data_IF_235135964613
#
_entry.id   IF_235135964613
#
_cell.length_a   1.000
_cell.length_b   1.000
_cell.length_c   1.000
_cell.angle_alpha   90.00
_cell.angle_beta   90.00
_cell.angle_gamma   90.00
#
_symmetry.space_group_name_H-M   'P 1'
#
loop_
_entity.id
_entity.type
_entity.pdbx_description
1 polymer ?
#
# COMPACT_ATOMS: atom_id res chain seq x y z
N UNK A 1 -16.06 -10.97 -38.55
CA UNK A 1 -14.95 -9.38 -38.45
C UNK A 1 -15.05 -9.66 -36.97
N UNK A 2 -13.72 -9.46 -36.58
CA UNK A 2 -13.34 -9.51 -35.41
C UNK A 2 -14.05 -8.75 -34.21
N UNK A 3 -14.22 -9.66 -32.94
CA UNK A 3 -14.42 -8.79 -31.61
C UNK A 3 -13.61 -7.79 -30.81
N UNK A 4 -14.58 -6.91 -31.23
CA UNK A 4 -14.07 -5.54 -29.92
C UNK A 4 -14.54 -6.25 -28.38
N UNK A 5 -13.86 -7.04 -28.15
CA UNK A 5 -14.38 -7.60 -26.57
C UNK A 5 -12.95 -6.28 -25.49
N UNK A 6 -13.61 -5.51 -25.89
CA UNK A 6 -12.96 -4.07 -24.73
C UNK A 6 -13.60 -4.56 -23.21
N UNK A 7 -11.85 -4.53 -23.17
CA UNK A 7 -11.87 -4.15 -21.31
C UNK A 7 -13.31 -3.56 -20.41
N UNK A 8 -13.75 -2.66 -21.19
CA UNK A 8 -14.67 -1.88 -20.57
C UNK A 8 -16.14 -2.68 -20.19
N UNK A 9 -16.60 -3.99 -20.83
CA UNK A 9 -18.03 -4.56 -20.51
C UNK A 9 -18.07 -5.34 -19.38
N UNK A 10 -16.61 -6.24 -19.37
CA UNK A 10 -16.51 -7.45 -18.41
C UNK A 10 -17.32 -7.23 -17.13
N UNK A 11 -17.42 -5.79 -16.36
CA UNK A 11 -17.71 -5.74 -15.17
C UNK A 11 -19.35 -5.33 -15.34
N UNK A 12 -19.97 -5.26 -16.95
CA UNK A 12 -21.37 -5.02 -17.24
C UNK A 12 -22.32 -6.51 -17.12
N UNK A 13 -21.55 -7.79 -17.26
CA UNK A 13 -21.89 -9.23 -17.37
C UNK A 13 -22.17 -9.61 -16.07
N UNK A 14 -21.48 -9.00 -14.99
CA UNK A 14 -21.90 -9.91 -13.53
C UNK A 14 -22.93 -9.19 -12.96
N UNK A 15 -23.56 -10.38 -12.16
CA UNK A 15 -24.76 -9.69 -11.45
C UNK A 15 -24.05 -8.84 -10.20
N UNK A 16 -24.75 -7.56 -9.94
CA UNK A 16 -24.51 -6.94 -8.76
C UNK A 16 -23.72 -7.73 -7.51
N UNK A 17 -24.78 -8.87 -7.33
CA UNK A 17 -24.08 -9.75 -6.11
C UNK A 17 -22.80 -10.13 -6.27
N UNK A 18 -22.51 -10.70 -7.68
CA UNK A 18 -21.22 -11.51 -7.70
C UNK A 18 -20.00 -10.39 -8.07
N UNK A 19 -20.56 -9.39 -8.50
CA UNK A 19 -19.25 -8.06 -9.02
C UNK A 19 -19.08 -7.53 -7.74
N UNK A 20 -19.67 -7.49 -6.26
CA UNK A 20 -19.40 -6.71 -4.69
C UNK A 20 -18.80 -7.86 -4.53
N UNK A 21 -19.02 -9.42 -4.26
CA UNK A 21 -18.37 -10.50 -3.93
C UNK A 21 -16.62 -10.43 -4.34
N UNK A 22 -16.43 -9.86 -5.99
CA UNK A 22 -15.16 -10.45 -6.58
C UNK A 22 -14.92 -8.52 -5.78
N UNK A 23 -15.23 -8.17 -5.89
CA UNK A 23 -14.34 -6.76 -4.96
C UNK A 23 -13.74 -6.71 -3.67
N UNK A 24 -14.90 -7.23 -2.95
CA UNK A 24 -14.64 -7.92 -1.66
C UNK A 24 -13.22 -8.48 -1.17
N UNK A 25 -13.55 -9.92 -2.23
CA UNK A 25 -12.38 -10.68 -2.32
C UNK A 25 -11.45 -10.90 -2.71
N UNK A 26 -11.10 -9.39 -3.40
CA UNK A 26 -9.86 -8.99 -4.16
C UNK A 26 -9.07 -8.10 -3.15
N UNK A 27 -9.97 -7.11 -2.89
CA UNK A 27 -9.58 -6.05 -1.70
C UNK A 27 -9.35 -6.72 -0.30
N UNK A 28 -10.07 -7.92 0.36
CA UNK A 28 -9.51 -8.84 1.25
C UNK A 28 -8.22 -9.20 0.69
N UNK A 29 -7.89 -9.41 -0.35
CA UNK A 29 -6.26 -9.70 -0.63
C UNK A 29 -5.16 -9.20 -0.76
N UNK A 30 -5.76 -8.21 -1.25
CA UNK A 30 -4.95 -7.09 -1.13
C UNK A 30 -4.45 -7.00 0.08
N UNK A 31 -5.55 -6.05 1.33
CA UNK A 31 -5.11 -5.95 2.74
C UNK A 31 -4.39 -6.90 3.26
N UNK A 32 -4.47 -7.86 3.10
CA UNK A 32 -3.91 -9.24 3.95
C UNK A 32 -2.29 -9.08 3.42
N UNK A 33 -1.76 -8.67 1.89
CA UNK A 33 -0.54 -8.75 1.40
C UNK A 33 0.23 -7.72 2.19
N UNK A 34 -0.84 -6.46 2.13
CA UNK A 34 -0.36 -4.93 3.09
C UNK A 34 0.17 -5.67 4.40
N UNK A 35 -0.63 -6.24 5.03
CA UNK A 35 -0.54 -6.30 6.30
C UNK A 35 0.69 -7.57 6.36
N UNK A 36 1.27 -8.56 5.88
CA UNK A 36 2.55 -9.33 5.53
C UNK A 36 3.41 -8.28 4.86
N UNK A 37 3.35 -7.05 4.18
CA UNK A 37 5.03 -6.26 4.15
C UNK A 37 5.01 -5.45 5.52
N UNK A 38 4.03 -5.21 5.98
CA UNK A 38 4.08 -4.22 7.29
C UNK A 38 4.91 -5.19 8.58
N UNK A 39 4.20 -6.68 8.65
CA UNK A 39 4.75 -7.85 8.97
C UNK A 39 6.24 -7.51 9.16
N UNK A 40 6.58 -8.41 7.97
CA UNK A 40 8.03 -8.05 7.24
C UNK A 40 8.98 -7.19 7.78
N UNK A 41 8.49 -6.06 7.15
CA UNK A 41 9.29 -4.88 7.69
C UNK A 41 9.98 -4.76 9.16
N UNK A 42 9.22 -5.43 10.29
CA UNK A 42 9.95 -5.71 11.83
C UNK A 42 11.26 -6.19 11.59
N UNK A 43 11.13 -7.44 10.43
CA UNK A 43 12.48 -7.95 10.21
C UNK A 43 13.25 -7.76 9.43
N UNK A 44 13.09 -7.02 8.68
CA UNK A 44 13.84 -6.22 7.93
C UNK A 44 14.67 -5.13 8.60
N UNK A 45 14.22 -4.13 9.08
CA UNK A 45 14.59 -3.20 10.18
C UNK A 45 15.44 -3.53 11.12
N UNK A 46 15.49 -5.22 11.16
CA UNK A 46 16.36 -5.91 12.23
C UNK A 46 17.68 -6.30 11.54
N UNK A 47 17.94 -6.40 9.99
CA UNK A 47 18.20 -7.00 9.01
C UNK A 47 19.75 -6.39 9.06
N UNK A 48 21.00 -6.69 9.30
CA UNK A 48 22.05 -5.77 9.53
C UNK A 48 22.72 -5.12 7.69
N UNK A 49 22.11 -5.83 6.81
CA UNK A 49 22.18 -4.89 5.67
C UNK A 49 21.18 -3.76 5.35
N UNK A 50 20.32 -4.32 5.70
CA UNK A 50 19.29 -3.20 5.87
C UNK A 50 19.52 -1.44 6.51
N UNK A 51 20.21 -1.92 8.36
CA UNK A 51 20.76 -1.28 9.29
C UNK A 51 21.98 -0.49 8.64
N UNK A 52 22.49 -1.11 7.59
CA UNK A 52 23.98 -0.26 7.23
C UNK A 52 23.78 -0.26 5.33
N UNK A 53 22.42 0.00 4.85
CA UNK A 53 21.78 0.48 3.56
C UNK A 53 21.16 1.58 4.09
N UNK A 54 20.40 1.70 4.91
CA UNK A 54 19.35 2.95 5.51
C UNK A 54 19.89 3.77 6.52
N UNK A 55 21.55 3.54 6.74
CA UNK A 55 22.43 4.35 7.71
C UNK A 55 21.87 4.52 9.01
N UNK A 56 20.80 3.60 9.87
CA UNK A 56 20.44 3.70 11.03
C UNK A 56 21.55 2.65 12.28
N UNK A 57 22.20 2.42 11.78
CA UNK A 57 23.34 1.83 12.72
C UNK A 57 24.89 1.13 11.96
N UNK A 58 25.59 0.86 12.98
CA UNK A 58 26.75 -0.26 12.32
C UNK A 58 26.76 -1.46 11.52
N UNK A 59 27.61 -1.48 11.00
CA UNK A 59 28.06 -2.63 10.19
C UNK A 59 27.32 -4.32 10.89
N UNK A 60 27.99 -4.38 12.23
CA UNK A 60 27.30 -5.49 12.92
C UNK A 60 25.99 -5.84 13.21
N UNK A 61 25.01 -4.99 12.38
CA UNK A 61 22.79 -4.79 13.13
C UNK A 61 23.10 -4.19 14.25
N UNK A 62 24.06 -3.65 15.20
CA UNK A 62 23.41 -2.75 15.98
C UNK A 62 23.07 -1.48 15.63
N UNK A 63 21.35 -1.59 16.08
CA UNK A 63 20.84 -0.38 15.76
C UNK A 63 21.25 0.54 16.63
N UNK A 64 21.84 2.00 16.39
CA UNK A 64 22.23 3.24 17.35
C UNK A 64 21.44 4.12 16.78
N UNK A 65 20.22 4.03 15.85
CA UNK A 65 19.79 5.24 15.84
C UNK A 65 18.17 4.49 15.86
N UNK A 66 17.65 4.34 17.30
CA UNK A 66 16.48 3.36 16.91
C UNK A 66 14.98 4.39 16.97
N UNK A 67 15.26 6.36 17.06
CA UNK A 67 14.52 6.96 16.69
C UNK A 67 14.12 7.29 15.16
N UNK A 68 14.86 6.63 14.58
CA UNK A 68 14.91 6.78 12.74
C UNK A 68 14.28 5.32 12.44
N UNK A 69 14.65 4.44 13.18
CA UNK A 69 13.90 3.23 13.18
C UNK A 69 12.60 3.12 13.25
N UNK A 70 12.16 3.76 14.07
CA UNK A 70 10.46 3.87 14.41
C UNK A 70 9.92 4.81 13.84
N UNK A 71 10.46 6.11 13.29
CA UNK A 71 10.19 6.92 12.22
C UNK A 71 9.62 6.55 10.61
N UNK A 72 10.88 5.46 10.30
CA UNK A 72 10.35 4.54 8.89
C UNK A 72 8.92 3.91 9.03
N UNK A 73 8.65 3.09 10.47
CA UNK A 73 7.59 2.58 10.55
C UNK A 73 6.30 3.58 10.80
N UNK A 74 6.92 4.44 11.62
CA UNK A 74 5.62 5.60 11.92
C UNK A 74 4.98 5.72 10.54
N UNK A 75 5.74 6.15 9.99
CA UNK A 75 5.61 7.32 8.55
C UNK A 75 4.40 6.93 7.69
N UNK A 76 4.28 5.68 7.77
CA UNK A 76 3.22 4.42 7.24
C UNK A 76 1.82 4.85 7.90
N UNK A 77 1.93 4.87 9.06
CA UNK A 77 0.70 5.21 9.38
C UNK A 77 0.09 7.02 9.46
N UNK A 78 0.83 7.69 9.42
CA UNK A 78 1.12 9.08 9.00
C UNK A 78 0.32 9.03 7.71
N UNK A 79 0.97 8.93 6.26
CA UNK A 79 0.16 8.22 5.07
C UNK A 79 -1.02 7.90 5.43
N UNK A 80 -1.40 6.83 5.75
CA UNK A 80 -2.80 6.33 6.07
C UNK A 80 -3.75 6.87 6.13
N UNK A 81 -3.36 7.78 7.46
CA UNK A 81 -4.33 9.04 7.75
C UNK A 81 -4.64 10.17 6.92
N UNK A 82 -3.56 10.62 5.85
CA UNK A 82 -3.84 11.17 5.03
C UNK A 82 -5.08 10.76 3.81
N UNK A 83 -4.39 9.52 3.70
CA UNK A 83 -5.16 8.08 2.66
C UNK A 83 -6.58 8.19 3.01
N UNK A 84 -6.37 8.20 4.41
CA UNK A 84 -8.50 7.78 4.58
C UNK A 84 -9.02 9.16 4.49
N UNK A 85 -8.76 10.33 4.80
CA UNK A 85 -9.08 11.58 4.43
C UNK A 85 -9.19 12.05 3.13
N UNK A 86 -8.20 11.51 2.27
CA UNK A 86 -8.60 11.97 0.66
C UNK A 86 -9.62 10.31 0.39
N UNK A 87 -9.51 9.19 0.64
CA UNK A 87 -9.89 8.08 0.03
C UNK A 87 -11.25 8.10 0.27
N UNK A 88 -11.87 8.42 1.62
CA UNK A 88 -13.06 9.00 1.72
C UNK A 88 -13.88 9.94 1.06
N UNK A 89 -13.34 10.72 0.76
CA UNK A 89 -14.01 11.86 -0.12
C UNK A 89 -13.95 11.56 -1.77
N UNK A 90 -13.21 10.43 -1.43
CA UNK A 90 -12.92 9.59 -3.13
C UNK A 90 -13.86 8.97 -3.81
N UNK A 91 -13.76 8.27 -2.67
CA UNK A 91 -15.27 7.17 -2.24
C UNK A 91 -16.59 7.25 -2.59
N UNK A 92 -16.90 8.98 -1.81
CA UNK A 92 -18.00 9.47 -2.05
C UNK A 92 -18.13 10.19 -3.65
N UNK A 93 -17.43 10.75 -3.90
CA UNK A 93 -17.00 10.97 -5.80
C UNK A 93 -17.25 10.13 -7.05
N UNK A 94 -15.92 9.28 -6.81
CA UNK A 94 -16.18 8.33 -8.14
C UNK A 94 -16.61 7.21 -7.56
N UNK A 95 -17.20 6.68 -6.73
CA UNK A 95 -17.48 5.36 -6.43
C UNK A 95 -16.55 4.00 -5.64
N UNK A 96 -17.16 3.08 -5.24
CA UNK A 96 -16.44 2.21 -4.50
C UNK A 96 -15.38 1.14 -5.34
N UNK A 97 -16.04 0.82 -6.43
CA UNK A 97 -14.88 0.32 -7.55
C UNK A 97 -13.26 1.08 -7.74
N UNK A 98 -14.03 2.24 -8.71
CA UNK A 98 -12.70 3.17 -8.84
C UNK A 98 -11.66 3.56 -7.64
N UNK A 99 -12.03 3.99 -6.97
CA UNK A 99 -11.22 4.55 -5.42
C UNK A 99 -10.60 2.76 -5.15
N UNK A 100 -11.02 1.75 -4.61
CA UNK A 100 -10.47 0.67 -4.72
C UNK A 100 -9.66 0.80 -6.11
N UNK A 101 -9.35 0.74 -7.21
CA UNK A 101 -8.53 0.27 -8.08
C UNK A 101 -7.15 1.56 -8.01
N UNK A 102 -7.55 2.88 -7.84
CA UNK A 102 -6.94 4.04 -7.48
C UNK A 102 -6.23 3.55 -6.44
N UNK A 103 -6.65 2.93 -4.72
CA UNK A 103 -5.68 2.70 -4.02
C UNK A 103 -5.09 1.62 -4.10
N UNK A 104 -5.46 0.51 -5.06
CA UNK A 104 -4.44 -0.57 -5.17
C UNK A 104 -3.40 -0.10 -6.48
N UNK A 105 -3.34 0.89 -7.06
CA UNK A 105 -2.46 1.42 -7.87
C UNK A 105 -1.33 2.17 -7.25
N UNK A 106 -1.68 3.12 -5.73
CA UNK A 106 -0.94 3.53 -4.78
C UNK A 106 -0.40 2.91 -4.34
N UNK A 107 -1.10 1.74 -3.44
CA UNK A 107 0.18 0.36 -2.75
C UNK A 107 0.80 -0.33 -3.72
N UNK A 108 0.66 -0.41 -4.99
CA UNK A 108 1.15 -1.28 -6.23
C UNK A 108 2.83 -0.14 -6.29
N UNK A 109 2.64 1.08 -6.45
CA UNK A 109 3.66 2.05 -6.71
C UNK A 109 4.59 1.81 -5.31
N UNK A 110 3.67 2.14 -4.40
CA UNK A 110 4.65 2.05 -3.29
C UNK A 110 5.33 0.68 -2.55
N UNK A 111 4.85 -0.09 -3.15
CA UNK A 111 5.48 -1.66 -3.23
C UNK A 111 6.48 -1.47 -4.24
N UNK A 112 6.74 -0.93 -4.82
CA UNK A 112 7.87 -1.01 -6.14
C UNK A 112 9.07 0.21 -5.64
N UNK A 113 8.36 1.23 -4.99
CA UNK A 113 9.46 2.33 -4.86
C UNK A 113 9.87 1.10 -3.32
N UNK A 114 9.44 0.44 -2.38
CA UNK A 114 10.00 0.41 -1.23
C UNK A 114 10.89 -1.31 -1.43
N UNK A 115 10.92 -1.45 -2.78
CA UNK A 115 11.49 -2.80 -3.03
C UNK A 115 13.22 -2.25 -4.37
N UNK A 116 12.61 -1.13 -4.68
CA UNK A 116 13.77 -0.38 -4.86
C UNK A 116 14.40 0.50 -4.14
N UNK A 117 13.88 0.93 -2.78
CA UNK A 117 14.78 1.47 -1.71
C UNK A 117 16.30 1.43 -1.66
N UNK A 118 17.13 2.68 -1.78
CA UNK A 118 19.02 2.49 -1.96
C UNK A 118 19.09 3.23 -0.21
N UNK A 119 18.12 4.06 0.29
CA UNK A 119 18.30 5.02 1.55
C UNK A 119 17.05 5.05 2.04
N UNK A 120 17.88 5.56 3.10
CA UNK A 120 16.58 5.90 4.49
C UNK A 120 15.39 6.93 4.21
N UNK A 121 15.76 7.79 3.32
CA UNK A 121 15.30 9.20 2.71
C UNK A 121 14.20 8.28 1.43
N UNK A 122 14.71 8.07 0.81
CA UNK A 122 13.52 7.34 -0.09
C UNK A 122 12.47 6.04 0.55
N UNK A 123 13.30 5.07 1.31
CA UNK A 123 12.28 4.21 2.33
C UNK A 123 10.89 5.14 2.88
N UNK A 124 10.99 6.33 3.23
CA UNK A 124 10.26 7.10 4.00
C UNK A 124 9.42 7.76 3.07
N UNK A 125 9.87 8.18 2.07
CA UNK A 125 8.97 8.90 0.83
C UNK A 125 8.33 7.24 0.09
N UNK A 126 8.71 5.96 0.18
CA UNK A 126 8.19 4.41 -0.11
C UNK A 126 6.95 4.47 0.78
N UNK A 127 7.21 4.88 1.91
CA UNK A 127 6.39 4.55 2.94
C UNK A 127 5.28 5.26 2.99
N UNK A 128 4.99 6.68 3.01
CA UNK A 128 4.24 7.67 2.83
C UNK A 128 3.23 7.57 1.42
N UNK A 129 3.87 6.81 0.43
CA UNK A 129 3.14 6.75 -0.63
C UNK A 129 2.24 5.28 -0.68
N UNK A 130 2.86 4.44 0.01
CA UNK A 130 2.27 3.04 -0.03
C UNK A 130 1.06 3.42 1.25
N UNK A 131 1.23 4.50 2.15
CA UNK A 131 0.48 4.64 3.18
C UNK A 131 -0.89 4.88 2.75
N UNK A 132 -1.01 6.41 2.23
CA UNK A 132 -1.87 7.01 1.27
C UNK A 132 -2.79 6.31 0.37
N UNK A 133 -1.87 4.95 -0.30
CA UNK A 133 -2.81 4.17 -1.21
C UNK A 133 -3.76 3.19 -0.10
N UNK A 134 -2.87 2.73 0.88
CA UNK A 134 -3.64 1.77 1.76
C UNK A 134 -4.50 2.18 2.58
N UNK A 135 -4.59 3.44 3.28
CA UNK A 135 -5.57 4.52 3.99
C UNK A 135 -6.58 4.79 3.69
N UNK A 136 -7.03 4.40 2.32
CA UNK A 136 -8.52 4.53 1.51
C UNK A 136 -8.58 3.51 1.34
N UNK A 137 -8.42 2.30 1.50
CA UNK A 137 -9.12 0.39 0.98
C UNK A 137 -10.17 0.29 2.15
N UNK A 138 -10.05 0.97 3.70
CA UNK A 138 -11.36 0.65 4.58
C UNK A 138 -12.11 1.14 3.70
N UNK A 139 -12.24 2.95 3.38
CA UNK A 139 -13.37 3.19 3.21
C UNK A 139 -14.12 2.85 2.05
N UNK A 140 -13.35 2.34 1.40
CA UNK A 140 -13.91 1.72 -0.59
C UNK A 140 -15.16 0.26 0.14
N UNK A 141 -14.47 -0.46 1.54
CA UNK A 141 -15.61 -1.41 1.78
C UNK A 141 -17.13 -1.36 2.55
N UNK A 142 -16.99 -0.05 2.96
CA UNK A 142 -18.14 0.39 3.92
C UNK A 142 -19.25 0.77 3.01
#
# INVERSE_FOLDING_TARGET
MFTTMGYATFYRVLSPRQLNVMIQAFSLVCIFFEGYDQGVMGGVNSSPRYVTEVGIGEPDGTVTNTTHQGGIVSIYYLGCIFGCFGGGWLADRLGRINGLLIGAFFALVGGALQAAAQSSDFMLVARVVTGVGTGGMPAFHS
#
